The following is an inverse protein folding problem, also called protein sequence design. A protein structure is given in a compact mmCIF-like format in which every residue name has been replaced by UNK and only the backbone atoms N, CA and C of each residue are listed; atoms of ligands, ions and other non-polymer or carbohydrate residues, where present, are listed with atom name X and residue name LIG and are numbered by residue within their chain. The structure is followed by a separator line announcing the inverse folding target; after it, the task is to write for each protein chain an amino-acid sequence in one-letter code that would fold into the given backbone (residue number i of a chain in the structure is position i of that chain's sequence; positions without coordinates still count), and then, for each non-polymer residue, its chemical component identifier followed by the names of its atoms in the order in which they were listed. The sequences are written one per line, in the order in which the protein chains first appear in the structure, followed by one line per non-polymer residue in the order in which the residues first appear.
data_IF_952971502197
#
_entry.id   IF_952971502197
#
_cell.length_a   1.000
_cell.length_b   1.000
_cell.length_c   1.000
_cell.angle_alpha   90.00
_cell.angle_beta   90.00
_cell.angle_gamma   90.00
#
_symmetry.space_group_name_H-M   'P 1'
#
loop_
_entity.id
_entity.type
_entity.pdbx_description
1 polymer ?
#
# COMPACT_ATOMS: atom_id res chain seq x y z
N UNK A 1 -3.13 -2.26 9.61
CA UNK A 1 -1.80 -1.10 9.04
C UNK A 1 -0.72 -1.65 8.63
N UNK A 2 -0.44 -1.08 8.04
CA UNK A 2 0.98 -1.85 6.94
C UNK A 2 2.05 -1.92 8.03
N UNK A 3 2.92 -2.85 8.00
CA UNK A 3 3.87 -2.97 9.12
C UNK A 3 5.25 -3.32 8.28
N UNK A 4 5.12 -3.67 6.73
CA UNK A 4 6.59 -4.19 6.25
C UNK A 4 6.29 -3.37 5.02
N UNK A 5 7.51 -3.57 4.07
CA UNK A 5 7.74 -2.92 2.76
C UNK A 5 8.89 -4.45 2.38
N UNK A 6 8.43 -4.43 0.97
CA UNK A 6 9.27 -5.43 0.69
C UNK A 6 9.57 -5.30 -1.46
N UNK A 7 10.39 -5.45 -1.91
CA UNK A 7 10.99 -5.47 -3.02
C UNK A 7 10.52 -7.05 -3.81
N UNK A 8 10.09 -6.82 -5.17
CA UNK A 8 10.47 -7.90 -5.85
C UNK A 8 11.54 -7.94 -6.64
N UNK A 9 12.44 -9.03 -7.39
CA UNK A 9 13.71 -9.03 -7.78
C UNK A 9 13.05 -10.46 -8.57
N UNK A 10 13.79 -10.49 -10.00
CA UNK A 10 13.71 -11.35 -11.31
C UNK A 10 14.73 -12.24 -11.62
N UNK A 11 15.31 -13.05 -11.10
CA UNK A 11 16.66 -13.94 -11.19
C UNK A 11 16.87 -14.10 -12.27
N UNK A 12 15.76 -14.30 -13.35
CA UNK A 12 16.48 -15.12 -14.55
C UNK A 12 16.46 -13.62 -15.72
N UNK A 13 16.23 -12.35 -15.37
CA UNK A 13 16.25 -10.95 -15.98
C UNK A 13 17.00 -10.07 -15.69
N UNK A 14 18.10 -10.07 -14.79
CA UNK A 14 18.68 -8.98 -14.03
C UNK A 14 20.37 -10.15 -13.59
N UNK A 15 21.22 -9.24 -14.07
CA UNK A 15 22.48 -9.87 -13.38
C UNK A 15 22.71 -9.99 -11.77
N UNK A 16 23.10 -10.88 -11.65
CA UNK A 16 23.36 -10.81 -9.93
C UNK A 16 23.90 -9.70 -9.19
N UNK A 17 24.92 -8.78 -9.51
CA UNK A 17 25.39 -8.04 -8.69
C UNK A 17 23.99 -6.45 -9.19
N UNK A 18 23.55 -6.29 -9.90
CA UNK A 18 22.72 -5.80 -10.09
C UNK A 18 20.94 -5.75 -9.00
N UNK A 19 20.78 -6.91 -8.59
CA UNK A 19 19.98 -7.55 -7.96
C UNK A 19 20.43 -7.60 -6.61
N UNK A 20 21.61 -7.75 -6.10
CA UNK A 20 22.05 -7.56 -5.33
C UNK A 20 21.91 -5.91 -4.33
N UNK A 21 22.94 -5.09 -5.48
CA UNK A 21 22.90 -3.50 -5.34
C UNK A 21 21.27 -2.87 -5.04
N UNK A 22 20.63 -3.86 -5.73
CA UNK A 22 19.26 -3.06 -5.56
C UNK A 22 18.49 -3.46 -4.27
N UNK A 23 18.98 -4.92 -3.36
CA UNK A 23 18.39 -5.04 -2.23
C UNK A 23 19.09 -4.63 -1.08
N UNK A 24 20.47 -3.93 -1.46
CA UNK A 24 20.87 -3.02 -0.58
C UNK A 24 21.04 -1.91 -0.13
N UNK A 25 20.23 -1.11 -1.45
CA UNK A 25 19.64 0.04 -1.20
C UNK A 25 18.48 -0.12 -0.27
N UNK A 26 17.37 -0.81 -1.15
CA UNK A 26 16.23 -0.95 -0.80
C UNK A 26 16.02 -1.62 1.25
N UNK A 27 17.15 -2.47 1.50
CA UNK A 27 17.60 -2.44 3.05
C UNK A 27 18.23 -1.19 3.69
N UNK A 28 18.24 0.08 3.24
CA UNK A 28 19.33 1.04 3.85
C UNK A 28 17.53 2.12 4.01
N UNK A 29 16.96 1.88 3.20
CA UNK A 29 15.28 2.25 3.81
C UNK A 29 14.18 1.34 4.84
N UNK A 30 14.84 0.80 5.18
CA UNK A 30 13.84 -0.97 5.97
C UNK A 30 13.33 -1.33 5.66
N UNK A 31 13.48 -1.50 4.22
CA UNK A 31 12.46 -3.01 3.07
C UNK A 31 12.95 -4.19 3.97
N UNK A 32 11.88 -4.99 4.31
CA UNK A 32 12.11 -6.24 5.13
C UNK A 32 12.02 -7.71 4.54
N UNK A 33 11.24 -7.72 3.11
CA UNK A 33 11.22 -8.46 2.39
C UNK A 33 11.21 -8.72 0.81
N UNK A 34 11.75 -9.46 0.59
CA UNK A 34 11.86 -9.86 -0.87
C UNK A 34 11.13 -11.05 -1.18
N UNK A 35 10.66 -11.02 -2.79
CA UNK A 35 9.30 -11.72 -3.34
C UNK A 35 10.32 -11.98 -4.65
N UNK A 36 10.49 -13.19 -4.59
CA UNK A 36 11.28 -13.79 -5.82
C UNK A 36 10.33 -14.83 -6.63
N UNK A 37 10.17 -14.77 -7.67
CA UNK A 37 9.07 -15.68 -8.76
C UNK A 37 10.27 -16.54 -9.32
N UNK A 38 10.11 -17.96 -9.40
CA UNK A 38 10.25 -18.80 -10.10
C UNK A 38 9.27 -19.85 -10.63
N UNK A 39 9.14 -19.57 -12.25
CA UNK A 39 7.47 -19.61 -13.10
C UNK A 39 8.21 -20.49 -13.74
N UNK A 40 9.21 -20.18 -14.22
CA UNK A 40 10.46 -21.22 -15.23
C UNK A 40 11.81 -22.12 -15.05
N UNK A 41 11.85 -23.17 -15.73
CA UNK A 41 13.27 -23.48 -15.75
C UNK A 41 14.11 -23.26 -17.06
N UNK A 42 15.11 -22.54 -17.12
CA UNK A 42 15.88 -22.92 -18.37
C UNK A 42 16.06 -24.57 -18.44
N UNK A 43 16.85 -24.59 -19.29
CA UNK A 43 17.25 -26.37 -19.87
C UNK A 43 18.11 -26.80 -18.79
N UNK A 44 18.46 -26.21 -17.81
CA UNK A 44 19.36 -26.62 -17.20
C UNK A 44 18.48 -26.22 -15.35
N UNK A 45 18.10 -26.80 -14.48
CA UNK A 45 17.19 -26.25 -13.37
C UNK A 45 18.34 -26.30 -12.10
N UNK A 46 19.34 -27.31 -12.06
CA UNK A 46 20.21 -27.22 -11.32
C UNK A 46 21.24 -25.98 -11.35
N UNK A 47 21.27 -25.08 -12.43
CA UNK A 47 22.28 -23.70 -12.40
C UNK A 47 20.98 -23.12 -12.17
N UNK A 48 19.89 -23.17 -12.29
CA UNK A 48 18.85 -21.97 -11.76
C UNK A 48 18.70 -21.83 -10.25
N UNK A 49 18.32 -23.19 -9.47
CA UNK A 49 18.56 -23.37 -8.70
C UNK A 49 19.60 -22.45 -7.61
N UNK A 50 20.97 -23.49 -8.40
CA UNK A 50 21.88 -22.31 -7.53
C UNK A 50 21.80 -21.18 -8.03
N UNK A 51 21.86 -20.30 -8.55
CA UNK A 51 21.67 -18.73 -8.82
C UNK A 51 20.59 -18.27 -7.83
N UNK A 52 19.27 -19.21 -7.33
CA UNK A 52 18.55 -18.62 -6.52
C UNK A 52 19.34 -18.76 -5.20
N UNK A 53 19.98 -19.54 -4.72
CA UNK A 53 20.61 -20.14 -3.15
C UNK A 53 21.11 -19.13 -3.58
N UNK A 54 22.84 -18.73 -3.88
CA UNK A 54 23.56 -17.58 -3.81
C UNK A 54 22.78 -16.28 -4.09
N UNK A 55 21.42 -15.45 -4.25
CA UNK A 55 20.86 -14.46 -4.35
C UNK A 55 20.20 -14.74 -2.39
N UNK A 56 19.97 -15.73 -2.47
CA UNK A 56 18.80 -15.82 -1.32
C UNK A 56 20.12 -15.72 0.43
N UNK A 57 21.07 -15.95 0.28
CA UNK A 57 22.36 -16.17 1.01
C UNK A 57 22.78 -15.11 1.18
N UNK A 58 22.85 -13.79 -0.05
CA UNK A 58 22.85 -12.26 0.40
C UNK A 58 21.63 -11.86 0.48
N UNK A 59 20.47 -12.05 0.54
CA UNK A 59 19.19 -11.39 1.38
C UNK A 59 19.06 -11.74 2.54
N UNK A 60 19.64 -13.14 2.90
CA UNK A 60 19.62 -13.74 4.62
C UNK A 60 20.61 -13.07 5.38
N UNK A 61 21.94 -12.36 4.34
CA UNK A 61 23.06 -11.46 5.36
C UNK A 61 22.31 -9.81 5.86
N UNK A 62 21.27 -9.69 4.78
CA UNK A 62 20.54 -8.07 5.00
C UNK A 62 19.44 -7.97 6.21
N UNK A 63 19.33 -9.64 6.90
CA UNK A 63 18.38 -9.70 7.44
C UNK A 63 16.64 -9.71 6.95
N UNK A 64 16.78 -10.06 5.96
CA UNK A 64 15.29 -9.42 5.30
C UNK A 64 14.71 -11.10 4.68
N UNK A 65 13.29 -11.14 4.71
CA UNK A 65 12.70 -12.58 4.73
C UNK A 65 12.60 -13.08 2.83
N UNK A 66 12.67 -14.07 2.42
CA UNK A 66 12.61 -14.53 1.31
C UNK A 66 10.86 -15.23 1.18
N UNK A 67 10.21 -14.43 0.04
CA UNK A 67 8.79 -14.69 -0.61
C UNK A 67 9.33 -15.45 -1.85
N UNK A 68 9.03 -17.07 -2.02
CA UNK A 68 9.82 -17.83 -3.41
C UNK A 68 8.28 -17.71 -3.76
N UNK A 69 7.51 -17.58 -5.09
CA UNK A 69 6.32 -18.08 -5.55
C UNK A 69 6.88 -18.85 -7.18
N UNK A 70 6.24 -20.20 -6.55
CA UNK A 70 6.34 -21.48 -7.55
C UNK A 70 5.42 -21.68 -8.09
N UNK A 71 5.38 -22.05 -9.37
CA UNK A 71 4.56 -22.47 -9.95
C UNK A 71 4.11 -24.14 -9.82
N UNK A 72 3.48 -24.44 -9.33
CA UNK A 72 3.22 -25.74 -8.91
C UNK A 72 3.81 -27.30 -9.81
N UNK A 73 3.37 -26.65 -11.07
CA UNK A 73 3.53 -27.75 -12.13
C UNK A 73 5.31 -27.96 -12.27
N UNK A 74 6.00 -27.04 -11.64
CA UNK A 74 7.55 -26.92 -11.81
C UNK A 74 8.21 -27.89 -10.33
N UNK A 75 7.53 -28.64 -9.43
CA UNK A 75 7.62 -29.21 -8.72
C UNK A 75 8.62 -30.96 -8.80
N UNK A 76 7.64 -31.76 -9.59
CA UNK A 76 8.07 -32.65 -10.17
C UNK A 76 9.39 -32.39 -10.43
N UNK A 77 9.88 -31.50 -11.53
CA UNK A 77 10.96 -31.12 -12.00
C UNK A 77 12.43 -30.87 -10.99
N UNK A 78 11.95 -30.67 -9.72
CA UNK A 78 12.72 -30.57 -9.18
C UNK A 78 12.82 -31.89 -8.01
N UNK A 79 12.17 -32.56 -8.30
CA UNK A 79 12.21 -33.82 -7.36
C UNK A 79 11.36 -33.59 -5.97
N UNK A 80 10.67 -32.38 -5.79
CA UNK A 80 9.88 -31.68 -4.67
C UNK A 80 8.64 -32.09 -4.33
N UNK A 81 7.63 -32.14 -3.61
CA UNK A 81 6.25 -32.05 -3.32
C UNK A 81 6.07 -31.29 -2.49
N UNK A 82 4.55 -31.12 -2.67
CA UNK A 82 4.09 -30.27 -1.06
C UNK A 82 4.16 -30.93 0.12
N UNK A 83 4.41 -32.22 0.44
CA UNK A 83 4.19 -32.81 1.69
C UNK A 83 5.70 -32.98 2.24
N UNK A 84 6.56 -32.46 1.54
CA UNK A 84 8.22 -32.18 1.85
C UNK A 84 9.09 -30.75 1.56
N UNK A 85 8.83 -29.54 2.47
CA UNK A 85 9.28 -28.69 2.66
C UNK A 85 11.07 -28.35 2.90
N UNK A 86 11.68 -29.53 2.72
CA UNK A 86 12.95 -29.26 2.89
C UNK A 86 13.86 -28.66 2.12
N UNK A 87 13.13 -29.02 0.85
CA UNK A 87 14.02 -28.00 -0.12
C UNK A 87 14.21 -26.76 -0.03
N UNK A 88 12.74 -26.19 -0.12
CA UNK A 88 12.68 -24.68 -0.08
C UNK A 88 13.28 -24.11 1.60
N UNK A 89 13.43 -24.79 2.39
CA UNK A 89 13.65 -24.79 3.70
C UNK A 89 15.51 -24.78 3.67
N UNK A 90 16.01 -25.56 3.18
CA UNK A 90 17.38 -25.39 2.59
C UNK A 90 17.99 -24.54 1.37
N UNK A 91 17.14 -23.86 0.96
CA UNK A 91 17.43 -22.53 0.16
C UNK A 91 16.88 -21.42 1.22
N UNK A 92 16.40 -21.77 2.00
CA UNK A 92 16.07 -20.27 2.62
C UNK A 92 15.30 -19.54 3.00
N UNK A 93 14.31 -20.38 2.17
CA UNK A 93 13.06 -19.67 2.03
C UNK A 93 11.72 -19.41 3.14
N UNK A 94 11.21 -18.40 3.81
CA UNK A 94 10.43 -18.18 4.88
C UNK A 94 9.15 -18.21 4.58
N UNK A 95 8.53 -17.88 3.43
CA UNK A 95 7.41 -17.77 2.75
C UNK A 95 7.38 -18.37 1.34
N UNK A 96 6.73 -19.55 1.62
CA UNK A 96 6.39 -20.54 0.16
C UNK A 96 4.95 -20.11 -0.41
N UNK A 97 5.01 -19.44 -1.74
CA UNK A 97 3.91 -19.55 -2.40
C UNK A 97 3.42 -20.51 -3.81
N UNK A 98 2.80 -21.55 -3.33
CA UNK A 98 2.60 -22.36 -4.09
C UNK A 98 0.94 -21.47 -5.47
N UNK A 99 1.70 -21.48 -6.38
CA UNK A 99 0.47 -21.33 -7.56
C UNK A 99 -0.23 -22.20 -7.64
N UNK A 100 -1.25 -21.94 -8.18
CA UNK A 100 -2.59 -22.93 -8.37
C UNK A 100 -3.62 -23.31 -7.48
N UNK A 101 -3.17 -22.79 -6.36
CA UNK A 101 -4.08 -23.47 -5.39
C UNK A 101 -4.93 -24.43 -5.34
N UNK A 102 -4.75 -25.51 -4.11
CA UNK A 102 -4.90 -26.65 -3.46
C UNK A 102 -6.24 -27.40 -3.64
N UNK A 103 -6.86 -27.96 -2.47
CA UNK A 103 -8.29 -28.51 -2.05
C UNK A 103 -8.60 -28.14 -0.87
N UNK A 104 -7.58 -27.34 -0.18
CA UNK A 104 -7.48 -26.80 0.93
C UNK A 104 -6.80 -27.85 2.07
N UNK A 105 -6.90 -28.91 2.31
CA UNK A 105 -6.30 -30.02 2.66
C UNK A 105 -4.77 -30.02 2.46
N UNK A 106 -4.20 -29.75 1.30
CA UNK A 106 -2.87 -29.37 1.32
C UNK A 106 -2.30 -28.34 1.58
N UNK A 107 -3.28 -27.27 1.98
CA UNK A 107 -2.48 -25.98 2.52
C UNK A 107 -2.59 -26.26 4.15
N UNK A 108 -3.59 -26.90 4.63
CA UNK A 108 -3.86 -27.58 5.80
C UNK A 108 -2.17 -27.76 6.49
N UNK A 109 -2.13 -29.16 5.71
CA UNK A 109 -1.10 -30.10 5.84
C UNK A 109 0.62 -29.10 5.72
N UNK A 110 0.54 -28.60 5.50
CA UNK A 110 1.81 -27.63 4.72
C UNK A 110 2.17 -26.53 5.76
N UNK A 111 0.91 -26.00 6.29
CA UNK A 111 1.02 -25.10 7.30
C UNK A 111 1.54 -25.77 9.34
N UNK A 112 1.56 -27.20 9.24
CA UNK A 112 1.56 -27.98 9.91
C UNK A 112 3.28 -28.36 9.85
N UNK A 113 3.80 -27.52 8.75
CA UNK A 113 5.62 -28.12 8.77
C UNK A 113 6.57 -27.69 9.88
N UNK A 114 7.50 -28.77 9.88
CA UNK A 114 8.53 -28.48 10.82
C UNK A 114 9.56 -27.37 10.49
N UNK A 115 9.37 -26.57 9.68
CA UNK A 115 10.60 -25.43 9.47
C UNK A 115 10.11 -24.32 9.64
N UNK A 116 8.91 -24.22 10.31
CA UNK A 116 8.40 -23.22 10.61
C UNK A 116 8.13 -21.86 9.65
N UNK A 117 8.41 -22.57 8.52
CA UNK A 117 7.58 -21.93 7.43
C UNK A 117 6.47 -21.27 6.83
N UNK A 118 6.22 -19.76 6.21
CA UNK A 118 4.61 -19.76 6.06
C UNK A 118 4.44 -19.96 4.54
N UNK A 119 3.37 -20.47 4.97
CA UNK A 119 2.28 -20.81 3.40
C UNK A 119 1.52 -19.87 3.10
N UNK A 120 1.57 -19.11 1.87
CA UNK A 120 1.06 -17.83 1.17
C UNK A 120 0.17 -18.35 0.23
N UNK A 121 -1.06 -17.94 0.42
CA UNK A 121 -2.42 -18.20 -0.14
C UNK A 121 -3.02 -17.19 -1.33
N UNK A 122 -3.02 -17.49 -2.29
CA UNK A 122 -3.44 -16.43 -3.26
C UNK A 122 -4.53 -15.87 -2.80
N UNK A 123 -5.03 -14.44 -2.44
CA UNK A 123 -6.09 -13.97 -2.04
C UNK A 123 -7.11 -13.77 -3.49
N UNK A 124 -6.21 -13.46 -4.40
CA UNK A 124 -7.27 -13.12 -5.60
C UNK A 124 -7.89 -14.29 -6.04
N UNK A 125 -7.97 -15.07 -5.85
CA UNK A 125 -9.08 -15.86 -5.23
C UNK A 125 -10.54 -16.00 -5.09
N UNK A 126 -10.43 -14.76 -4.45
CA UNK A 126 -11.71 -14.33 -3.34
C UNK A 126 -11.60 -15.22 -1.94
N UNK A 127 -12.63 -14.85 -0.93
CA UNK A 127 -12.53 -15.09 0.01
C UNK A 127 -13.26 -16.34 0.64
N UNK A 128 -13.89 -17.36 -0.15
CA UNK A 128 -13.89 -18.69 -0.84
C UNK A 128 -12.85 -19.66 -0.41
N UNK A 129 -11.70 -19.37 -0.80
CA UNK A 129 -10.76 -19.98 -0.41
C UNK A 129 -10.30 -20.09 1.00
N UNK A 130 -10.26 -18.93 1.77
CA UNK A 130 -9.60 -18.92 3.33
C UNK A 130 -10.58 -19.53 4.25
N UNK A 131 -12.03 -19.77 3.74
CA UNK A 131 -12.93 -19.79 4.26
C UNK A 131 -13.25 -21.55 4.12
N UNK A 132 -12.94 -22.14 3.07
CA UNK A 132 -12.46 -23.45 2.73
C UNK A 132 -11.27 -23.61 3.73
N UNK A 133 -10.08 -23.37 3.86
CA UNK A 133 -8.97 -23.94 4.43
C UNK A 133 -9.10 -23.80 5.45
N UNK A 134 -9.58 -22.86 6.38
CA UNK A 134 -10.27 -22.67 7.77
C UNK A 134 -10.91 -23.80 8.34
N UNK A 135 -12.50 -24.19 7.51
CA UNK A 135 -12.55 -25.74 7.97
C UNK A 135 -11.62 -26.70 8.24
N UNK A 136 -10.28 -26.85 7.48
CA UNK A 136 -9.68 -28.22 7.61
C UNK A 136 -8.71 -27.74 8.90
N UNK A 137 -8.72 -26.38 9.87
CA UNK A 137 -7.66 -26.30 11.03
C UNK A 137 -6.66 -25.95 10.54
N UNK A 138 -6.11 -24.98 10.02
CA UNK A 138 -5.01 -24.88 9.69
C UNK A 138 -4.20 -24.77 10.75
N UNK A 139 -2.87 -24.31 11.10
CA UNK A 139 -2.22 -23.81 11.43
C UNK A 139 -1.99 -22.30 11.11
N UNK A 140 -2.93 -21.55 11.68
CA UNK A 140 -2.87 -20.18 11.60
C UNK A 140 -1.26 -19.17 11.47
N UNK A 141 -0.62 -19.77 12.49
CA UNK A 141 0.67 -18.80 12.74
C UNK A 141 1.43 -19.24 11.78
N UNK A 142 1.69 -20.20 10.49
CA UNK A 142 2.50 -20.41 9.36
C UNK A 142 1.53 -20.01 8.09
N UNK A 143 0.42 -19.27 8.41
CA UNK A 143 -0.89 -18.58 7.56
C UNK A 143 -0.32 -17.18 7.22
N UNK A 144 -0.56 -17.14 5.58
CA UNK A 144 -0.61 -15.79 4.92
C UNK A 144 -1.67 -15.97 3.36
N UNK A 145 -1.58 -14.44 3.32
CA UNK A 145 -2.41 -14.06 2.09
C UNK A 145 -1.81 -12.98 1.27
N UNK A 146 -1.52 -13.13 -0.32
CA UNK A 146 -1.39 -12.37 -0.90
C UNK A 146 -1.98 -12.06 -2.04
N UNK A 147 -1.74 -11.23 -2.51
CA UNK A 147 -2.79 -10.48 -3.63
C UNK A 147 -1.99 -11.29 -5.34
N UNK A 148 -2.47 -11.26 -6.08
CA UNK A 148 -1.80 -11.31 -7.86
C UNK A 148 -0.86 -9.73 -7.73
N UNK A 149 -0.61 -9.70 -8.40
CA UNK A 149 -0.08 -8.44 -9.49
C UNK A 149 -0.55 -8.36 -10.98
N UNK A 150 -0.51 -7.87 -11.66
CA UNK A 150 -1.42 -8.13 -13.05
C UNK A 150 -0.62 -6.71 -14.17
N UNK A 151 0.24 -7.70 -15.24
CA UNK A 151 0.87 -7.24 -16.18
C UNK A 151 0.18 -6.11 -17.42
N UNK A 152 -0.89 -7.25 -17.29
CA UNK A 152 -1.80 -6.33 -18.41
C UNK A 152 -2.82 -5.49 -18.07
N UNK A 153 -2.47 -3.60 -18.69
CA UNK A 153 -3.18 -2.92 -18.57
C UNK A 153 -4.98 -3.31 -18.44
N UNK A 154 -5.36 -2.77 -17.76
CA UNK A 154 -7.18 -3.24 -17.43
C UNK A 154 -7.84 -4.28 -16.83
N UNK A 155 -6.78 -5.04 -16.48
CA UNK A 155 -6.88 -6.25 -15.88
C UNK A 155 -6.70 -6.56 -14.28
N UNK A 156 -6.55 -5.49 -13.36
CA UNK A 156 -6.18 -5.02 -12.04
C UNK A 156 -7.10 -5.71 -11.22
N UNK A 157 -7.55 -5.67 -9.81
CA UNK A 157 -8.67 -5.70 -8.99
C UNK A 157 -9.03 -4.62 -9.33
N UNK A 158 -10.48 -4.34 -8.53
CA UNK A 158 -11.39 -3.58 -8.52
C UNK A 158 -11.36 -3.22 -7.14
N UNK A 159 -11.30 -2.31 -6.49
CA UNK A 159 -10.62 -1.17 -4.99
C UNK A 159 -11.52 -2.35 -4.05
N UNK A 160 -13.01 -2.00 -4.68
CA UNK A 160 -14.16 -2.81 -3.73
C UNK A 160 -13.69 -4.36 -3.37
N UNK A 161 -13.36 -5.12 -4.59
CA UNK A 161 -13.30 -6.52 -4.68
C UNK A 161 -11.98 -6.82 -3.23
N UNK A 162 -11.22 -5.80 -3.76
CA UNK A 162 -10.13 -6.00 -2.70
C UNK A 162 -10.26 -5.37 -1.30
N UNK A 163 -11.17 -4.75 -0.47
CA UNK A 163 -11.40 -4.29 0.32
C UNK A 163 -12.11 -5.36 0.96
N UNK A 164 -13.54 -6.63 0.52
CA UNK A 164 -14.36 -7.38 0.84
C UNK A 164 -13.45 -8.29 1.15
N UNK A 165 -12.26 -8.59 0.07
CA UNK A 165 -11.10 -10.13 0.35
C UNK A 165 -10.84 -9.50 1.76
N UNK A 166 -9.91 -8.65 1.59
CA UNK A 166 -8.96 -8.13 2.84
C UNK A 166 -9.73 -8.44 4.18
N UNK A 167 -10.93 -7.73 4.27
CA UNK A 167 -11.81 -7.77 5.57
C UNK A 167 -11.87 -9.33 6.00
N UNK A 168 -12.40 -10.09 4.83
CA UNK A 168 -12.26 -11.49 5.06
C UNK A 168 -10.82 -12.27 5.65
N UNK A 169 -9.98 -11.81 5.09
CA UNK A 169 -8.44 -12.48 5.61
C UNK A 169 -8.27 -12.00 6.96
N UNK A 170 -8.71 -10.58 7.31
CA UNK A 170 -8.30 -10.00 8.47
C UNK A 170 -9.48 -10.18 9.57
N UNK A 171 -10.15 -10.55 9.34
CA UNK A 171 -11.25 -11.68 11.01
C UNK A 171 -10.57 -12.84 11.04
N UNK A 172 -9.87 -13.24 9.66
CA UNK A 172 -9.50 -14.82 10.60
C UNK A 172 -7.65 -14.50 11.08
N UNK A 173 -7.54 -13.03 11.17
CA UNK A 173 -5.80 -12.94 11.80
C UNK A 173 -4.94 -13.38 11.01
N UNK A 174 -5.51 -13.52 9.14
CA UNK A 174 -4.00 -14.20 8.10
C UNK A 174 -3.70 -12.73 7.63
N UNK A 175 -2.40 -12.82 7.70
CA UNK A 175 -1.28 -11.64 7.09
C UNK A 175 -1.99 -11.50 5.82
N UNK A 176 -1.67 -10.18 5.32
CA UNK A 176 -2.17 -10.39 4.01
C UNK A 176 -1.13 -9.36 3.12
N UNK A 177 -0.54 -9.65 1.85
CA UNK A 177 0.15 -9.08 1.10
C UNK A 177 -0.31 -8.39 -0.30
N UNK A 178 -0.06 -6.92 -0.16
CA UNK A 178 -0.39 -6.38 -1.99
C UNK A 178 0.76 -6.14 -2.59
N UNK A 179 0.49 -5.77 -3.78
CA UNK A 179 1.54 -5.42 -4.73
C UNK A 179 1.25 -3.96 -5.21
N UNK A 180 2.25 -3.10 -5.13
CA UNK A 180 2.08 -1.76 -5.59
C UNK A 180 3.18 -1.91 -7.40
N UNK A 181 3.06 -0.86 -7.94
CA UNK A 181 4.19 -0.42 -9.16
C UNK A 181 4.71 0.47 -9.06
N UNK A 182 6.51 0.26 -9.06
CA UNK A 182 7.30 1.74 -9.53
C UNK A 182 6.79 2.17 -10.64
N UNK A 183 7.23 3.41 -11.31
CA UNK A 183 6.72 4.03 -11.85
C UNK A 183 8.31 4.20 -13.21
N UNK A 184 9.69 3.53 -12.04
CA UNK A 184 10.61 3.61 -12.79
C UNK A 184 11.14 2.31 -13.29
N UNK A 185 10.78 1.37 -12.34
CA UNK A 185 10.73 -0.16 -12.93
C UNK A 185 10.56 -0.55 -13.56
N UNK A 186 11.52 -1.28 -14.64
CA UNK A 186 11.14 -1.56 -15.77
C UNK A 186 11.14 -3.31 -16.19
N UNK A 187 11.29 -4.16 -14.69
CA UNK A 187 11.44 -5.68 -14.90
C UNK A 187 10.30 -6.34 -14.76
N UNK A 188 10.08 -7.16 -15.04
CA UNK A 188 8.84 -8.04 -14.30
C UNK A 188 9.44 -9.69 -14.56
N UNK A 189 8.15 -10.28 -14.22
CA UNK A 189 8.28 -12.10 -14.63
C UNK A 189 7.95 -11.92 -16.20
N UNK A 190 7.28 -11.36 -16.78
CA UNK A 190 7.52 -11.52 -18.29
C UNK A 190 7.74 -10.19 -19.24
N UNK A 191 8.09 -10.46 -20.35
CA UNK A 191 8.41 -9.65 -21.36
C UNK A 191 7.72 -8.15 -21.67
N UNK A 192 6.49 -8.26 -21.54
CA UNK A 192 5.19 -7.32 -21.77
C UNK A 192 4.50 -7.45 -20.31
N UNK A 193 4.79 -6.35 -19.75
CA UNK A 193 4.12 -5.68 -18.59
C UNK A 193 3.79 -4.04 -18.59
N UNK A 194 2.76 -3.78 -18.16
CA UNK A 194 2.22 -2.15 -17.89
C UNK A 194 2.36 -2.14 -16.53
N UNK A 195 3.41 -2.41 -15.60
CA UNK A 195 3.31 -2.15 -14.62
C UNK A 195 2.72 -3.31 -13.57
N UNK A 196 3.11 -3.61 -12.24
CA UNK A 196 2.66 -4.70 -11.21
C UNK A 196 2.19 -4.68 -10.10
N UNK A 197 0.75 -4.11 -10.33
CA UNK A 197 -0.01 -3.80 -9.32
C UNK A 197 -0.82 -4.96 -8.96
N UNK A 198 -1.81 -4.65 -8.17
CA UNK A 198 -3.16 -5.68 -7.26
C UNK A 198 -3.89 -4.79 -8.04
N UNK A 199 -4.34 -3.13 -7.72
CA UNK A 199 -5.36 -2.68 -7.86
C UNK A 199 -5.06 -1.92 -9.57
N UNK A 200 -6.46 -1.88 -10.21
CA UNK A 200 -6.24 -1.21 -11.43
C UNK A 200 -5.72 0.27 -11.51
N UNK A 201 -6.58 0.76 -10.56
CA UNK A 201 -6.14 2.26 -10.12
C UNK A 201 -4.75 2.76 -9.87
N UNK A 202 -4.27 1.78 -9.55
CA UNK A 202 -3.02 2.11 -8.68
C UNK A 202 -1.64 2.27 -9.83
N UNK A 203 -2.61 1.69 -11.19
CA UNK A 203 -1.34 1.23 -12.32
C UNK A 203 -0.47 2.75 -12.92
N UNK A 204 -0.74 3.76 -12.69
CA UNK A 204 -0.12 4.78 -13.13
C UNK A 204 -0.14 5.98 -12.01
N UNK A 205 -0.21 5.65 -10.68
CA UNK A 205 0.03 6.31 -9.86
C UNK A 205 1.17 6.73 -9.05
N UNK A 206 1.61 7.33 -8.82
CA UNK A 206 2.72 7.83 -7.58
C UNK A 206 3.23 6.46 -7.02
N UNK A 207 4.07 5.66 -6.22
CA UNK A 207 4.40 4.83 -5.58
C UNK A 207 3.68 5.22 -4.13
N UNK A 208 3.85 6.60 -3.49
CA UNK A 208 3.02 7.05 -2.54
C UNK A 208 1.56 7.20 -2.02
N UNK A 209 0.83 7.52 -3.20
CA UNK A 209 -0.65 7.46 -3.64
C UNK A 209 -1.22 6.13 -3.21
N UNK A 210 -0.57 5.35 -3.92
CA UNK A 210 -0.68 3.84 -3.87
C UNK A 210 -0.67 2.99 -2.67
N UNK A 211 0.89 3.64 -1.68
CA UNK A 211 0.39 3.44 -0.52
C UNK A 211 -0.31 3.79 0.72
N UNK A 212 -0.46 5.38 0.73
CA UNK A 212 -1.55 6.44 1.25
C UNK A 212 -2.92 5.23 0.99
N UNK A 213 -3.15 4.92 -0.19
CA UNK A 213 -4.72 4.34 -0.56
C UNK A 213 -4.97 3.31 0.78
N UNK A 214 -3.89 1.82 0.18
CA UNK A 214 -3.34 0.83 0.97
C UNK A 214 -3.69 0.73 2.96
N UNK A 215 -2.86 1.94 3.14
CA UNK A 215 -2.94 2.60 4.57
C UNK A 215 -4.11 3.04 5.19
N UNK A 216 -5.34 3.73 4.26
CA UNK A 216 -6.03 4.25 4.48
C UNK A 216 -6.98 3.41 4.68
N UNK A 217 -7.12 2.34 3.80
CA UNK A 217 -7.98 1.71 3.81
C UNK A 217 -8.03 0.39 4.28
N UNK A 218 -6.71 0.22 5.04
CA UNK A 218 -6.17 -1.13 5.62
C UNK A 218 -6.65 -2.67 4.83
N UNK A 219 -5.88 -2.34 3.63
CA UNK A 219 -5.66 -3.46 2.62
C UNK A 219 -4.75 -5.02 3.12
N UNK A 220 -3.70 -4.12 3.49
CA UNK A 220 -2.95 -5.70 3.81
C UNK A 220 -1.45 -4.78 4.80
N UNK A 221 -1.18 -5.90 5.20
CA UNK A 221 -0.25 -5.27 6.63
C UNK A 221 1.03 -5.69 5.85
N UNK A 222 1.60 -6.24 4.70
CA UNK A 222 2.55 -6.61 3.78
C UNK A 222 2.27 -5.55 2.16
N UNK A 223 3.11 -4.39 2.23
CA UNK A 223 3.30 -3.65 0.43
C UNK A 223 4.80 -4.08 -0.09
N UNK A 224 4.74 -4.98 -1.45
CA UNK A 224 5.49 -4.88 -2.26
C UNK A 224 5.35 -4.61 -3.46
N UNK A 225 6.70 -3.95 -3.99
CA UNK A 225 6.64 -3.18 -5.00
C UNK A 225 6.93 -4.49 -6.28
N UNK A 226 5.91 -4.63 -6.92
CA UNK A 226 6.25 -5.73 -8.02
C UNK A 226 6.76 -5.57 -8.83
N UNK A 227 7.49 -4.33 -9.71
CA UNK A 227 8.31 -4.36 -10.50
C UNK A 227 9.91 -3.86 -10.27
N UNK A 228 10.73 -4.15 -10.57
CA UNK A 228 11.98 -4.12 -10.62
C UNK A 228 12.58 -3.48 -11.32
N UNK A 229 14.11 -2.41 -11.43
CA UNK A 229 14.26 -1.97 -10.30
C UNK A 229 13.54 -0.71 -9.91
N UNK A 230 13.24 -0.06 -8.78
CA UNK A 230 12.26 0.93 -8.32
C UNK A 230 13.86 1.92 -8.41
N UNK A 231 13.74 3.12 -8.54
CA UNK A 231 14.70 4.32 -7.94
C UNK A 231 14.75 4.69 -6.32
N UNK A 232 15.74 4.85 -6.18
CA UNK A 232 16.38 5.64 -4.87
C UNK A 232 14.87 6.28 -4.01
N UNK A 233 14.89 7.40 -5.07
CA UNK A 233 13.71 8.35 -4.75
C UNK A 233 12.51 7.38 -4.56
N UNK A 234 11.91 6.46 -5.38
CA UNK A 234 10.64 5.76 -4.68
C UNK A 234 11.06 4.88 -3.57
N UNK A 235 11.95 4.00 -3.16
CA UNK A 235 12.10 3.35 -2.23
C UNK A 235 11.91 4.89 -0.97
N UNK A 236 12.70 5.54 -0.88
CA UNK A 236 12.88 6.53 0.00
C UNK A 236 11.41 7.22 0.63
N UNK A 237 10.45 7.39 -0.10
CA UNK A 237 8.86 7.92 -0.23
C UNK A 237 8.21 6.59 0.04
N UNK A 238 8.23 5.59 -0.59
CA UNK A 238 7.70 4.55 -0.28
C UNK A 238 7.90 4.58 1.57
N UNK A 239 9.03 4.27 1.95
CA UNK A 239 9.65 4.30 3.62
C UNK A 239 8.86 5.43 4.25
N UNK A 240 8.86 6.68 3.68
CA UNK A 240 8.09 8.08 4.44
C UNK A 240 6.59 7.63 4.73
N UNK A 241 6.00 7.15 4.01
CA UNK A 241 4.99 7.07 4.19
C UNK A 241 4.50 6.14 5.64
N UNK A 242 5.18 5.18 5.74
CA UNK A 242 4.93 4.53 6.94
C UNK A 242 5.15 5.18 8.10
N UNK A 243 6.02 6.06 8.32
CA UNK A 243 6.28 7.07 9.49
C UNK A 243 5.03 7.61 10.01
N UNK A 244 3.61 7.73 9.45
CA UNK A 244 2.71 8.25 9.49
C UNK A 244 1.87 7.72 10.39
N UNK A 245 1.39 7.95 11.37
CA UNK A 245 0.29 7.14 12.19
C UNK A 245 -0.90 7.73 11.43
N UNK A 246 -1.20 8.70 10.96
CA UNK A 246 -2.41 9.04 10.03
C UNK A 246 -1.96 9.69 8.55
N UNK A 247 -3.44 9.76 8.02
CA UNK A 247 -2.78 9.61 5.95
C UNK A 247 -2.00 11.32 6.07
N UNK A 248 -1.37 11.13 5.74
CA UNK A 248 -0.45 12.87 5.02
C UNK A 248 -1.21 13.13 3.65
N UNK A 249 -1.78 14.46 3.50
CA UNK A 249 -2.07 15.00 2.45
C UNK A 249 -1.00 15.93 1.75
N UNK A 250 -0.51 16.29 1.07
CA UNK A 250 0.14 16.94 0.35
C UNK A 250 -0.86 18.39 -0.16
N UNK A 251 -0.21 19.54 0.41
CA UNK A 251 -1.24 20.68 -0.03
C UNK A 251 0.32 21.50 -0.72
N UNK A 252 -0.82 22.29 -1.48
CA UNK A 252 0.13 23.38 -2.18
C UNK A 252 -0.51 24.51 -1.48
N UNK A 253 -0.18 25.43 -0.97
CA UNK A 253 -0.56 26.67 0.23
C UNK A 253 -0.88 27.27 -0.98
N UNK A 254 -1.77 28.68 -0.37
CA UNK A 254 -1.72 29.79 -1.05
C UNK A 254 -0.89 30.62 -1.02
N UNK A 255 -0.56 31.51 -1.56
CA UNK A 255 0.28 32.41 -1.28
C UNK A 255 0.43 33.76 -0.55
N UNK A 256 -1.03 33.70 0.19
CA UNK A 256 -1.24 34.95 0.98
C UNK A 256 -1.95 34.37 2.64
N UNK A 257 -1.25 33.16 2.10
CA UNK A 257 -1.62 32.18 4.14
C UNK A 257 -0.88 33.23 4.77
N UNK A 258 -1.68 33.22 6.16
CA UNK A 258 -1.21 33.64 6.77
C UNK A 258 -0.63 32.59 8.02
N UNK A 259 0.47 33.21 8.94
CA UNK A 259 0.75 32.20 9.84
C UNK A 259 -0.26 31.53 10.98
N UNK A 260 -1.27 32.51 11.19
CA UNK A 260 -2.11 31.92 11.75
C UNK A 260 -3.25 30.73 11.31
N UNK A 261 -3.23 31.17 10.24
CA UNK A 261 -3.99 29.91 9.02
C UNK A 261 -2.80 28.88 8.77
N UNK A 262 -1.68 28.87 9.48
CA UNK A 262 -0.56 28.23 8.60
C UNK A 262 -0.60 27.17 10.37
N UNK A 263 -1.07 28.05 11.59
CA UNK A 263 -1.08 26.88 12.74
C UNK A 263 -2.00 26.02 12.75
N UNK A 264 -2.95 26.71 11.80
CA UNK A 264 -4.49 25.69 12.18
C UNK A 264 -4.32 24.33 11.36
N UNK A 265 -3.58 24.93 9.61
CA UNK A 265 -3.49 24.06 8.87
C UNK A 265 -2.68 22.63 9.19
N UNK A 266 -1.35 23.01 10.11
CA UNK A 266 -0.43 21.95 10.55
C UNK A 266 -0.44 21.36 12.13
N UNK A 267 -2.01 22.00 12.37
CA UNK A 267 -2.45 21.06 13.96
C UNK A 267 -2.22 19.79 14.05
N UNK A 268 -2.07 19.43 14.79
CA UNK A 268 -2.21 17.53 15.41
C UNK A 268 -3.31 17.26 15.26
N UNK A 269 -4.66 18.10 15.38
CA UNK A 269 -6.24 18.10 15.65
C UNK A 269 -6.86 17.99 14.66
N UNK A 270 -6.35 17.44 13.56
CA UNK A 270 -7.47 17.22 12.25
C UNK A 270 -7.73 15.58 12.41
N UNK A 271 -9.02 15.62 12.09
CA UNK A 271 -9.92 14.34 12.15
C UNK A 271 -11.07 14.41 11.31
N UNK A 272 -11.80 13.75 10.49
CA UNK A 272 -13.07 13.16 10.04
C UNK A 272 -13.44 13.58 10.63
N UNK A 273 -14.66 14.46 11.17
CA UNK A 273 -15.75 14.72 11.34
C UNK A 273 -16.73 13.88 11.06
N UNK A 274 -17.97 13.15 12.27
CA UNK A 274 -18.42 11.97 11.48
C UNK A 274 -20.36 11.94 10.90
N UNK A 275 -20.58 13.41 11.39
CA UNK A 275 -21.42 13.59 10.62
C UNK A 275 -21.02 14.72 9.28
N UNK A 276 -21.05 13.65 7.89
CA UNK A 276 -20.41 13.53 6.55
C UNK A 276 -22.09 14.62 5.89
N UNK A 277 -21.91 15.49 5.30
CA UNK A 277 -22.51 16.16 4.34
C UNK A 277 -22.45 15.55 2.93
N UNK A 278 -21.33 15.30 2.52
CA UNK A 278 -21.04 15.00 0.81
C UNK A 278 -20.29 16.31 0.48
N UNK A 279 -20.48 17.30 1.11
CA UNK A 279 -20.28 18.65 0.32
C UNK A 279 -18.51 18.94 0.78
N UNK A 280 -18.44 18.82 2.39
CA UNK A 280 -16.97 19.25 2.83
C UNK A 280 -16.90 17.88 3.63
N UNK A 281 -15.12 17.48 4.12
CA UNK A 281 -14.73 16.91 4.75
C UNK A 281 -14.46 18.30 5.26
N UNK A 282 -14.63 17.40 7.50
CA UNK A 282 -15.06 19.01 8.22
C UNK A 282 -13.70 18.11 9.44
N UNK A 283 -12.64 19.31 9.73
CA UNK A 283 -12.05 19.00 11.01
C UNK A 283 -12.50 20.19 12.29
N UNK A 284 -13.40 19.64 12.52
CA UNK A 284 -14.44 20.63 13.34
C UNK A 284 -13.82 21.02 15.03
N UNK A 285 -12.74 19.92 15.08
CA UNK A 285 -11.99 20.48 16.93
C UNK A 285 -11.10 21.58 16.50
N UNK A 286 -10.63 21.93 15.54
CA UNK A 286 -9.74 22.87 15.15
C UNK A 286 -10.46 24.19 15.61
N UNK A 287 -11.17 24.21 15.65
CA UNK A 287 -11.87 25.89 16.60
C UNK A 287 -11.60 25.97 17.85
N UNK A 288 -12.22 24.44 18.35
CA UNK A 288 -12.08 24.56 19.96
C UNK A 288 -10.14 24.54 20.48
N UNK A 289 -9.66 24.23 20.06
CA UNK A 289 -8.07 24.04 20.00
C UNK A 289 -7.54 25.60 19.44
N UNK A 290 -8.04 26.50 18.71
CA UNK A 290 -7.21 28.01 18.13
C UNK A 290 -8.58 28.93 18.30
N UNK A 291 -9.25 28.62 19.46
CA UNK A 291 -10.25 30.00 19.35
C UNK A 291 -9.66 31.13 19.77
N UNK A 292 -8.41 31.59 19.91
CA UNK A 292 -7.85 32.61 20.22
C UNK A 292 -6.97 33.31 19.23
N UNK A 293 -7.05 32.66 18.29
CA UNK A 293 -6.60 32.71 17.01
C UNK A 293 -7.43 33.68 16.16
N UNK A 294 -7.16 34.51 15.66
CA UNK A 294 -7.83 35.24 14.66
C UNK A 294 -7.91 35.08 13.49
N UNK A 295 -8.65 34.79 12.36
CA UNK A 295 -8.59 34.72 10.70
C UNK A 295 -9.25 35.70 10.00
N UNK A 296 -8.82 37.19 9.59
CA UNK A 296 -9.32 38.04 9.15
C UNK A 296 -9.54 37.50 8.10
N UNK A 297 -11.01 38.57 7.18
CA UNK A 297 -11.78 37.84 5.90
C UNK A 297 -10.56 38.40 4.62
N UNK A 298 -10.39 37.34 4.15
CA UNK A 298 -9.42 37.54 3.12
C UNK A 298 -10.24 37.37 1.58
N UNK A 299 -10.46 38.46 1.07
CA UNK A 299 -11.03 38.09 -0.87
C UNK A 299 -9.56 37.26 -1.42
N UNK A 300 -10.53 35.99 -2.12
CA UNK A 300 -9.75 35.34 -2.62
C UNK A 300 -10.31 35.03 -3.74
N UNK A 301 -10.20 35.32 -5.21
CA UNK A 301 -10.45 35.31 -6.51
C UNK A 301 -9.72 33.71 -6.89
N UNK A 302 -9.69 33.09 -6.60
CA UNK A 302 -9.45 31.58 -6.42
C UNK A 302 -10.26 31.11 -7.00
N UNK A 303 -10.63 29.75 -7.63
CA UNK A 303 -12.00 28.88 -7.73
C UNK A 303 -11.95 27.94 -6.89
N UNK A 304 -13.10 27.16 -6.58
CA UNK A 304 -12.99 26.35 -5.71
C UNK A 304 -13.08 25.00 -6.41
N UNK A 305 -12.20 24.05 -5.67
CA UNK A 305 -12.21 22.94 -6.95
C UNK A 305 -12.70 22.19 -5.82
N UNK A 306 -12.22 20.22 -5.77
CA UNK A 306 -12.13 19.64 -5.13
C UNK A 306 -11.17 19.66 -4.57
N UNK A 307 -10.94 19.00 -3.29
CA UNK A 307 -9.64 19.17 -2.51
C UNK A 307 -9.16 20.70 -2.49
N UNK A 308 -10.29 21.74 -2.42
CA UNK A 308 -9.54 22.84 -1.84
C UNK A 308 -9.58 22.95 -0.51
N UNK A 309 -8.60 23.84 0.18
CA UNK A 309 -8.65 23.55 1.89
C UNK A 309 -9.02 25.14 2.27
N UNK A 310 -9.84 24.79 3.36
CA UNK A 310 -10.94 26.38 3.39
C UNK A 310 -10.62 26.24 5.12
N UNK A 311 -10.39 27.31 5.28
CA UNK A 311 -10.93 27.70 6.80
C UNK A 311 -11.75 28.73 6.77
N UNK A 312 -12.64 28.65 7.56
CA UNK A 312 -13.70 29.50 8.22
C UNK A 312 -13.23 30.79 9.34
N UNK A 313 -13.40 31.83 8.44
CA UNK A 313 -12.92 32.92 8.94
C UNK A 313 -13.45 33.54 9.83
N UNK A 314 -13.33 34.94 10.81
CA UNK A 314 -13.97 35.27 11.97
C UNK A 314 -15.27 36.36 11.37
N UNK A 315 -16.23 36.35 10.23
CA UNK A 315 -17.32 36.65 9.90
C UNK A 315 -18.47 35.41 10.00
N UNK A 316 -17.62 34.07 10.37
CA UNK A 316 -18.32 33.00 10.29
C UNK A 316 -19.00 32.29 12.19
N UNK A 317 -18.73 33.35 12.31
CA UNK A 317 -18.93 33.29 14.30
C UNK A 317 -18.40 32.71 15.22
N UNK A 318 -19.38 31.57 15.13
CA UNK A 318 -19.06 30.45 16.25
C UNK A 318 -17.98 29.09 15.52
N UNK A 319 -18.25 29.41 13.82
CA UNK A 319 -16.96 28.54 13.39
C UNK A 319 -16.21 28.81 12.63
N UNK A 320 -15.25 29.87 13.52
CA UNK A 320 -14.43 30.65 13.34
C UNK A 320 -13.19 29.68 13.66
N UNK A 321 -11.90 29.76 12.65
CA UNK A 321 -11.01 28.26 12.76
C UNK A 321 -11.38 27.39 12.72
N UNK A 322 -12.38 26.32 11.91
CA UNK A 322 -13.26 25.31 11.45
C UNK A 322 -12.40 25.60 10.33
N UNK A 323 -11.60 23.83 9.67
CA UNK A 323 -10.97 23.61 8.07
C UNK A 323 -11.81 22.70 7.77
N UNK A 324 -12.13 23.02 6.48
CA UNK A 324 -12.95 22.21 5.31
C UNK A 324 -11.73 21.26 4.80
N UNK A 325 -11.71 20.61 3.76
CA UNK A 325 -11.58 20.28 2.50
C UNK A 325 -12.86 20.16 2.02
N UNK A 326 -13.11 20.26 0.22
CA UNK A 326 -13.74 20.57 -0.42
C UNK A 326 -13.83 18.88 -1.27
N UNK A 327 -15.19 18.64 -1.16
CA UNK A 327 -15.47 17.29 -1.78
C UNK A 327 -16.27 17.91 -3.04
N UNK A 328 -17.53 18.62 -3.11
CA UNK A 328 -18.24 18.55 -3.88
C UNK A 328 -18.27 20.17 -4.47
N UNK A 329 -17.39 21.05 -4.82
CA UNK A 329 -17.29 22.23 -5.50
C UNK A 329 -18.78 23.14 -5.87
N UNK A 330 -19.42 22.47 -6.64
CA UNK A 330 -20.81 22.97 -7.12
C UNK A 330 -21.50 23.08 -5.94
N UNK A 331 -21.63 22.31 -4.94
CA UNK A 331 -22.52 23.17 -3.79
C UNK A 331 -21.77 24.01 -2.96
N UNK A 332 -20.43 24.43 -2.69
CA UNK A 332 -19.52 25.40 -1.76
C UNK A 332 -20.23 26.88 -2.72
N UNK A 333 -20.96 27.53 -2.93
CA UNK A 333 -21.48 28.40 -3.75
C UNK A 333 -21.48 29.67 -3.08
N UNK A 334 -21.79 29.99 -1.78
CA UNK A 334 -22.79 30.66 -0.51
C UNK A 334 -21.89 30.87 0.09
N UNK A 335 -21.90 31.89 1.33
CA UNK A 335 -20.83 32.86 2.46
C UNK A 335 -19.65 32.98 2.11
N UNK A 336 -19.27 33.68 0.71
CA UNK A 336 -17.93 33.56 -0.06
C UNK A 336 -16.83 34.23 0.51
N UNK A 337 -17.74 35.32 1.36
CA UNK A 337 -16.75 36.55 2.03
C UNK A 337 -16.61 35.57 3.54
N UNK A 338 -17.10 34.31 4.56
CA UNK A 338 -17.11 34.21 5.24
C UNK A 338 -15.99 32.90 5.88
N UNK A 339 -15.53 32.55 4.35
CA UNK A 339 -14.11 31.62 4.66
C UNK A 339 -12.84 32.26 3.84
N UNK A 340 -11.47 31.71 3.98
CA UNK A 340 -10.49 32.19 3.42
C UNK A 340 -10.11 30.52 2.72
N UNK A 341 -10.00 30.89 1.46
CA UNK A 341 -9.30 29.52 0.91
C UNK A 341 -7.42 29.46 1.51
N UNK A 342 -6.76 28.56 1.94
CA UNK A 342 -5.58 28.47 2.25
C UNK A 342 -4.71 27.36 1.28
N UNK A 343 -5.63 26.78 0.31
CA UNK A 343 -4.52 25.82 -0.57
C UNK A 343 -4.97 24.90 -0.91
N UNK A 344 -4.52 24.29 -1.96
CA UNK A 344 -5.22 22.93 -2.68
C UNK A 344 -4.67 22.17 -2.68
N UNK A 345 -4.71 20.95 -2.49
CA UNK A 345 -4.71 19.45 -2.53
C UNK A 345 -3.79 19.56 -3.55
N UNK A 346 -2.37 19.09 -3.55
CA UNK A 346 -1.39 19.38 -4.92
C UNK A 346 -1.41 18.20 -5.87
N UNK A 347 -1.83 17.39 -5.24
CA UNK A 347 -2.03 15.62 -6.60
C UNK A 347 -3.51 15.22 -6.79
N UNK A 348 -3.59 14.87 -8.16
CA UNK A 348 -4.83 14.26 -8.21
C UNK A 348 -4.91 13.13 -7.27
N UNK A 349 -3.82 12.67 -7.00
CA UNK A 349 -4.03 11.45 -5.94
C UNK A 349 -4.36 11.50 -4.64
N UNK A 350 -3.91 12.84 -3.98
CA UNK A 350 -4.56 13.01 -2.88
C UNK A 350 -6.15 13.66 -2.94
N UNK A 351 -6.65 13.76 -4.06
CA UNK A 351 -7.97 13.99 -4.32
C UNK A 351 -8.75 12.53 -4.59
N UNK A 352 -8.10 11.67 -5.35
CA UNK A 352 -8.99 10.33 -5.15
C UNK A 352 -8.93 9.84 -3.73
N UNK A 353 -8.17 9.79 -2.51
CA UNK A 353 -8.40 9.71 -1.45
C UNK A 353 -9.62 10.49 -0.46
N UNK A 354 -9.76 11.29 -0.90
CA UNK A 354 -10.84 12.12 -0.24
C UNK A 354 -12.08 11.47 -0.02
N UNK A 355 -13.01 10.98 -0.99
CA UNK A 355 -14.43 10.10 -0.96
C UNK A 355 -13.90 8.95 0.10
N UNK A 356 -12.65 8.46 0.31
CA UNK A 356 -12.61 7.14 1.39
C UNK A 356 -12.53 7.94 2.57
N UNK A 357 -11.46 8.83 2.48
CA UNK A 357 -11.25 9.38 4.39
C UNK A 357 -12.73 10.13 4.31
N UNK A 358 -13.59 10.60 3.76
CA UNK A 358 -14.44 11.50 4.05
C UNK A 358 -15.93 10.42 4.66
N UNK A 359 -15.33 9.31 4.35
CA UNK A 359 -16.54 7.91 4.82
C UNK A 359 -16.06 7.34 5.93
N UNK A 360 -14.74 7.53 6.45
CA UNK A 360 -13.98 7.06 7.90
C UNK A 360 -14.32 8.48 9.12
N UNK A 361 -15.42 8.02 9.51
CA UNK A 361 -15.81 8.89 10.97
C UNK A 361 -14.63 8.88 11.73
N UNK A 362 -13.76 9.80 12.58
CA UNK A 362 -12.57 9.82 12.99
C UNK A 362 -11.09 9.73 12.84
N UNK A 363 -11.23 9.31 11.47
CA UNK A 363 -9.90 8.99 10.82
C UNK A 363 -9.11 10.35 11.15
N UNK A 364 -7.70 9.98 11.51
CA UNK A 364 -6.94 11.19 11.78
C UNK A 364 -6.17 11.38 10.18
N UNK A 365 -6.19 12.63 9.95
CA UNK A 365 -5.13 13.17 9.04
C UNK A 365 -4.07 14.43 9.13
N UNK A 366 -3.01 14.36 8.11
CA UNK A 366 -1.98 15.50 8.63
C UNK A 366 -1.94 16.20 7.20
N UNK A 367 -1.28 17.81 7.08
CA UNK A 367 -0.81 18.08 5.76
C UNK A 367 0.79 18.20 5.91
N UNK A 368 0.88 17.98 4.67
CA UNK A 368 2.46 18.45 4.24
C UNK A 368 2.82 19.31 3.15
N UNK A 369 3.79 20.33 3.28
CA UNK A 369 3.44 21.02 2.28
C UNK A 369 4.36 20.06 0.79
N UNK A 370 4.17 20.46 -0.19
CA UNK A 370 4.61 19.78 -1.27
C UNK A 370 5.73 19.78 -2.34
#
# INVERSE_FOLDING_TARGET
MIKDLGISIYPEKADFQDMINYIKLARTFNFSKVFMSMLQFSENPSEDVQKYKEIIVEIKKLNMSVILDVNSLLLPKLDVTWKDLSFFSDLGVDILRLDGGFSGMEEMFMTHNSHNMMIELNMSSGSALIDRIMSFSPNIANLCGSYNFYPHAYTGMRLEDVKDISNCYHSYNVPSTIFVTSRVGNMGPWKMHEGLCTIEEHRFLPITAQIKQIKLLDLAETVIIGNAFASENELKKAAEELNYTEVPLDIEMDQKITENEKEILFSDFHFVRPEYSGITLRSAFSRHVHKQITIPARNSSTEIKKGSVLIDNNLYGQYECELHIVLNPEKVKKNRDKYNIIGQLSTADNVLLLDELAKRPYQKFSFKES
#
